data_IF_510944238127
#
_entry.id   IF_510944238127
#
_cell.length_a   1.000
_cell.length_b   1.000
_cell.length_c   1.000
_cell.angle_alpha   90.00
_cell.angle_beta   90.00
_cell.angle_gamma   90.00
#
_symmetry.space_group_name_H-M   'P 1'
#
loop_
_entity.id
_entity.type
_entity.pdbx_description
1 polymer ?
#
# COMPACT_ATOMS: atom_id res chain seq x y z
N UNK A 1 -28.07 29.87 6.28
CA UNK A 1 -27.19 29.09 4.70
C UNK A 1 -25.87 28.34 5.41
N UNK A 2 -26.04 27.28 5.28
CA UNK A 2 -24.84 26.90 5.48
C UNK A 2 -24.36 26.27 3.98
N UNK A 3 -23.31 27.19 3.50
CA UNK A 3 -22.33 27.13 2.59
C UNK A 3 -21.67 25.90 2.80
N UNK A 4 -22.37 24.47 1.62
CA UNK A 4 -21.71 23.51 1.75
C UNK A 4 -20.61 23.47 0.33
N UNK A 5 -19.52 23.48 1.18
CA UNK A 5 -18.32 23.80 -0.12
C UNK A 5 -18.42 21.92 -0.61
N UNK A 6 -18.70 22.30 -1.85
CA UNK A 6 -18.61 21.34 -3.31
C UNK A 6 -17.04 20.91 -3.22
N UNK A 7 -17.03 19.57 -2.87
CA UNK A 7 -15.66 18.79 -2.70
C UNK A 7 -15.53 18.30 -3.83
N UNK A 8 -14.75 19.47 -4.75
CA UNK A 8 -14.52 18.35 -6.26
C UNK A 8 -14.06 17.22 -6.12
N UNK A 9 -14.82 15.98 -6.43
CA UNK A 9 -14.76 14.64 -6.34
C UNK A 9 -13.58 14.35 -6.98
N UNK A 10 -13.22 14.93 -8.16
CA UNK A 10 -12.35 14.70 -9.14
C UNK A 10 -10.71 14.84 -8.59
N UNK A 11 -10.44 15.81 -7.80
CA UNK A 11 -9.33 16.45 -7.01
C UNK A 11 -9.21 15.09 -5.62
N UNK A 12 -10.07 15.05 -5.43
CA UNK A 12 -9.79 13.43 -4.22
C UNK A 12 -9.14 12.44 -4.96
N UNK A 13 -9.54 11.90 -5.82
CA UNK A 13 -9.31 10.73 -6.81
C UNK A 13 -7.69 10.49 -7.31
N UNK A 14 -8.08 12.10 -7.76
CA UNK A 14 -6.54 12.21 -8.55
C UNK A 14 -5.49 12.46 -7.60
N UNK A 15 -5.49 12.86 -6.06
CA UNK A 15 -4.29 13.25 -4.75
C UNK A 15 -4.63 11.49 -4.36
N UNK A 16 -5.53 10.54 -4.18
CA UNK A 16 -5.42 9.25 -4.38
C UNK A 16 -4.35 8.92 -5.22
N UNK A 17 -4.77 8.73 -6.97
CA UNK A 17 -3.69 8.46 -7.44
C UNK A 17 -2.25 8.83 -7.36
N UNK A 18 -2.17 10.25 -7.05
CA UNK A 18 -0.67 10.59 -7.06
C UNK A 18 0.18 10.23 -5.70
N UNK A 19 -0.86 9.68 -4.52
CA UNK A 19 -0.06 9.57 -3.60
C UNK A 19 0.49 7.86 -3.61
N UNK A 20 -0.52 7.36 -4.57
CA UNK A 20 -0.07 6.00 -4.61
C UNK A 20 0.91 5.70 -5.76
N UNK A 21 1.15 6.72 -6.93
CA UNK A 21 2.26 6.56 -7.90
C UNK A 21 3.71 6.90 -7.07
N UNK A 22 3.33 8.32 -5.87
CA UNK A 22 4.63 8.88 -5.24
C UNK A 22 5.16 7.28 -4.41
N UNK A 23 4.59 6.47 -3.57
CA UNK A 23 4.38 5.06 -2.92
C UNK A 23 5.09 4.21 -3.83
N UNK A 24 4.79 3.73 -4.73
CA UNK A 24 4.86 3.15 -5.66
C UNK A 24 6.49 3.26 -6.50
N UNK A 25 6.99 4.31 -6.49
CA UNK A 25 8.12 5.39 -7.32
C UNK A 25 9.15 5.10 -5.71
N UNK A 26 8.66 5.23 -4.76
CA UNK A 26 9.62 4.81 -3.64
C UNK A 26 9.96 3.57 -3.15
N UNK A 27 8.70 2.56 -2.82
CA UNK A 27 9.20 1.12 -3.38
C UNK A 27 10.26 0.31 -4.33
N UNK A 28 9.89 1.33 -5.37
CA UNK A 28 10.90 0.68 -6.01
C UNK A 28 12.43 1.50 -5.96
N UNK A 29 12.63 2.43 -5.02
CA UNK A 29 13.81 2.65 -4.41
C UNK A 29 14.24 1.64 -3.58
N UNK A 30 13.70 1.94 -2.31
CA UNK A 30 13.95 0.91 -1.39
C UNK A 30 14.05 -0.27 -1.63
N UNK A 31 13.57 -1.16 -2.82
CA UNK A 31 13.72 -2.61 -3.41
C UNK A 31 14.54 -2.53 -4.10
N UNK A 32 15.44 -1.80 -5.01
CA UNK A 32 16.46 -1.44 -5.50
C UNK A 32 17.58 -1.38 -5.01
N UNK A 33 17.84 -0.43 -3.31
CA UNK A 33 18.49 -0.79 -2.14
C UNK A 33 18.65 -1.93 -1.26
N UNK A 34 17.58 -1.95 -1.48
CA UNK A 34 17.24 -3.62 -0.73
C UNK A 34 18.14 -4.97 -1.42
N UNK A 35 17.80 -4.92 -2.68
CA UNK A 35 18.58 -5.73 -3.33
C UNK A 35 20.18 -5.78 -3.78
N UNK A 36 21.01 -4.07 -3.46
CA UNK A 36 22.17 -3.79 -3.66
C UNK A 36 23.10 -3.94 -2.09
N UNK A 37 22.07 -3.77 -1.60
CA UNK A 37 22.68 -4.32 0.09
C UNK A 37 22.51 -6.01 0.36
N UNK A 38 21.53 -6.82 -0.05
CA UNK A 38 20.73 -7.98 0.10
C UNK A 38 22.00 -8.59 -0.65
N UNK A 39 22.76 -7.94 -1.97
CA UNK A 39 23.62 -8.76 -2.69
C UNK A 39 24.94 -9.13 -1.81
N UNK A 40 25.33 -8.30 -0.67
CA UNK A 40 26.28 -8.93 0.14
C UNK A 40 26.29 -10.35 0.89
N UNK A 41 24.91 -10.78 0.63
CA UNK A 41 24.89 -12.15 1.03
C UNK A 41 24.28 -12.85 -0.73
N UNK A 42 24.88 -13.50 -1.34
CA UNK A 42 25.22 -14.23 -2.41
C UNK A 42 23.89 -15.46 -2.52
N UNK A 43 22.82 -15.80 -1.69
CA UNK A 43 21.81 -16.23 -1.51
C UNK A 43 20.19 -15.58 -1.63
N UNK A 44 20.66 -14.42 -1.61
CA UNK A 44 19.45 -13.51 -1.33
C UNK A 44 19.08 -13.33 -2.92
N UNK A 45 20.22 -12.64 -3.27
CA UNK A 45 20.17 -12.31 -4.67
C UNK A 45 19.64 -13.61 -5.97
N UNK A 46 20.50 -14.55 -5.43
CA UNK A 46 19.78 -16.08 -6.15
C UNK A 46 18.58 -16.22 -5.98
N UNK A 47 18.04 -15.71 -4.90
CA UNK A 47 16.59 -16.05 -4.43
C UNK A 47 15.70 -15.11 -4.86
N UNK A 48 15.86 -14.14 -5.13
CA UNK A 48 15.16 -12.91 -6.35
C UNK A 48 15.22 -12.99 -7.71
N UNK A 49 15.88 -13.65 -8.39
CA UNK A 49 16.36 -14.25 -9.66
C UNK A 49 15.39 -15.62 -10.04
N UNK A 50 15.75 -16.21 -9.05
CA UNK A 50 14.77 -17.79 -9.28
C UNK A 50 13.50 -18.01 -9.03
N UNK A 51 13.45 -16.58 -7.65
CA UNK A 51 11.28 -17.31 -7.30
C UNK A 51 10.22 -16.38 -7.91
N UNK A 52 9.50 -17.26 -8.30
CA UNK A 52 8.20 -17.31 -8.58
C UNK A 52 7.61 -17.26 -7.55
N UNK A 53 7.93 -16.41 -6.46
CA UNK A 53 7.07 -16.98 -5.41
C UNK A 53 5.66 -16.53 -5.04
N UNK A 54 4.61 -17.69 -4.47
CA UNK A 54 3.91 -17.55 -3.77
C UNK A 54 3.39 -16.35 -2.80
N UNK A 55 1.72 -15.72 -2.94
CA UNK A 55 1.22 -14.83 -1.99
C UNK A 55 1.84 -14.49 -0.71
N UNK A 56 2.35 -13.58 0.39
CA UNK A 56 2.39 -13.90 1.32
C UNK A 56 0.89 -14.53 1.85
N UNK A 57 0.72 -15.25 2.71
CA UNK A 57 -0.56 -15.35 3.33
C UNK A 57 -0.85 -14.13 4.32
N UNK A 58 -2.76 -13.83 3.71
CA UNK A 58 -3.59 -12.98 4.19
C UNK A 58 -3.45 -11.49 3.68
N UNK A 59 -2.44 -11.46 2.91
CA UNK A 59 -2.33 -10.64 2.01
C UNK A 59 -3.36 -10.25 1.02
N UNK A 60 -4.30 -8.98 1.00
CA UNK A 60 -4.82 -8.93 0.08
C UNK A 60 -4.86 -8.97 -1.46
N UNK A 61 -5.54 -9.60 -1.95
CA UNK A 61 -5.51 -10.12 -3.36
C UNK A 61 -5.48 -8.90 -4.41
N UNK A 62 -5.07 -8.81 -5.71
CA UNK A 62 -5.22 -7.75 -6.64
C UNK A 62 -6.46 -8.19 -7.70
N UNK A 63 -7.30 -7.29 -7.29
CA UNK A 63 -8.27 -7.56 -8.28
C UNK A 63 -8.18 -7.51 -9.71
N UNK A 64 -9.20 -8.16 -10.39
CA UNK A 64 -8.28 -8.63 -11.47
C UNK A 64 -9.95 -8.14 -12.56
N UNK A 65 -10.34 -6.80 -11.95
CA UNK A 65 -11.00 -5.67 -12.91
C UNK A 65 -10.94 -4.23 -12.22
N UNK A 66 -11.33 -3.31 -13.01
CA UNK A 66 -11.38 -1.94 -12.79
C UNK A 66 -12.46 -1.47 -12.94
N UNK A 67 -13.71 -2.23 -12.91
CA UNK A 67 -15.26 -1.86 -12.76
C UNK A 67 -16.13 -1.66 -12.14
N UNK A 68 -15.17 -1.00 -10.72
CA UNK A 68 -16.45 -1.04 -9.34
C UNK A 68 -16.55 0.65 -9.09
N UNK A 69 -17.70 0.80 -9.16
CA UNK A 69 -18.11 1.68 -8.34
C UNK A 69 -17.25 3.09 -7.75
N UNK A 70 -17.11 3.86 -7.19
CA UNK A 70 -15.96 4.20 -6.42
C UNK A 70 -16.28 4.58 -5.30
N UNK A 71 -17.84 3.99 -4.57
CA UNK A 71 -17.93 4.18 -3.34
C UNK A 71 -17.66 2.42 -2.79
N UNK A 72 -17.66 2.00 -3.40
CA UNK A 72 -16.81 0.31 -3.48
C UNK A 72 -15.12 0.24 -3.12
N UNK A 73 -14.86 0.88 -4.50
CA UNK A 73 -13.83 0.97 -4.73
C UNK A 73 -12.23 1.63 -3.51
N UNK A 74 -13.33 2.83 -3.06
CA UNK A 74 -12.71 3.49 -1.78
C UNK A 74 -12.90 2.54 -0.49
N UNK A 75 -13.90 2.06 0.04
CA UNK A 75 -13.93 1.12 0.88
C UNK A 75 -13.00 -0.23 1.15
N UNK A 76 -12.83 -0.79 0.00
CA UNK A 76 -12.38 -1.88 -0.69
C UNK A 76 -10.40 -1.88 -0.58
N UNK A 77 -9.93 -0.76 -0.80
CA UNK A 77 -8.60 0.09 -0.97
C UNK A 77 -8.29 0.32 0.38
N UNK A 78 -8.90 1.00 1.49
CA UNK A 78 -9.19 1.28 2.52
C UNK A 78 -9.00 -0.24 3.39
N UNK A 79 -9.79 -1.05 3.40
CA UNK A 79 -9.58 -1.92 4.21
C UNK A 79 -8.18 -3.01 3.83
N UNK A 80 -8.13 -3.11 2.38
CA UNK A 80 -6.83 -3.59 2.22
C UNK A 80 -5.72 -2.74 2.41
N UNK A 81 -5.30 -1.37 2.40
CA UNK A 81 -4.52 -0.52 3.34
C UNK A 81 -4.00 -0.81 4.64
N UNK A 82 -5.49 -1.24 5.35
CA UNK A 82 -5.40 -1.57 7.09
C UNK A 82 -4.36 -2.40 7.04
N UNK A 83 -4.96 -3.76 6.38
CA UNK A 83 -4.12 -4.95 6.40
C UNK A 83 -2.37 -5.56 6.06
N UNK A 84 -2.59 -4.36 5.09
CA UNK A 84 -1.11 -4.21 4.17
C UNK A 84 -0.13 -3.07 5.36
N UNK A 85 -0.47 -2.23 6.26
CA UNK A 85 -0.28 -1.38 7.03
C UNK A 85 0.42 -2.39 8.02
N UNK A 86 -0.23 -3.33 8.67
CA UNK A 86 0.23 -4.31 9.53
C UNK A 86 1.48 -4.72 9.03
N UNK A 87 1.78 -5.29 8.23
CA UNK A 87 3.18 -5.84 7.37
C UNK A 87 3.78 -4.88 7.25
N UNK A 88 3.87 -3.73 7.15
CA UNK A 88 4.81 -2.54 7.33
C UNK A 88 5.08 -2.51 8.08
N UNK A 89 4.63 -2.41 9.06
CA UNK A 89 4.49 -2.19 10.77
C UNK A 89 5.91 -3.49 11.01
N UNK A 90 5.80 -3.98 11.05
CA UNK A 90 6.82 -5.45 11.10
C UNK A 90 7.52 -5.22 10.47
N UNK A 91 7.39 -5.19 9.31
CA UNK A 91 9.00 -4.82 8.45
C UNK A 91 9.95 -3.26 9.27
N UNK A 92 9.52 -2.43 9.06
CA UNK A 92 9.27 -1.03 10.00
C UNK A 92 10.16 -1.53 11.43
N UNK A 93 9.75 -2.49 12.26
CA UNK A 93 10.19 -2.51 13.46
C UNK A 93 11.05 -3.57 13.48
N UNK A 94 11.06 -4.48 12.38
CA UNK A 94 12.54 -5.36 11.69
C UNK A 94 13.88 -4.35 11.39
N UNK A 95 13.52 -3.43 10.20
CA UNK A 95 14.98 -2.83 9.77
C UNK A 95 14.67 -1.62 10.74
N UNK A 96 14.26 -1.03 11.47
CA UNK A 96 14.83 -0.23 12.77
C UNK A 96 15.99 -0.75 13.24
N UNK A 97 15.92 -2.20 13.31
CA UNK A 97 17.32 -2.92 14.35
C UNK A 97 18.32 -3.14 13.22
N UNK A 98 18.71 -2.43 12.04
CA UNK A 98 19.81 -2.73 11.54
C UNK A 98 20.52 -1.92 10.89
N UNK A 99 19.75 -0.51 10.52
CA UNK A 99 21.01 0.50 9.57
C UNK A 99 19.84 2.15 10.15
N UNK A 100 20.58 2.74 9.96
CA UNK A 100 20.27 3.79 9.89
C UNK A 100 19.85 4.63 8.49
N UNK A 101 20.13 4.11 7.48
CA UNK A 101 19.73 4.41 5.60
C UNK A 101 18.36 3.41 5.84
N UNK A 102 17.73 2.03 6.58
CA UNK A 102 16.64 1.93 6.31
C UNK A 102 15.64 2.23 7.33
N UNK A 103 16.22 2.56 8.64
CA UNK A 103 15.27 3.51 9.25
C UNK A 103 14.30 4.87 8.90
N UNK A 104 15.72 5.73 8.13
CA UNK A 104 15.05 6.64 7.12
C UNK A 104 14.16 6.54 6.04
N UNK A 105 14.27 5.53 5.60
CA UNK A 105 13.38 5.07 4.72
C UNK A 105 11.96 4.67 5.65
N UNK A 106 11.91 3.77 6.39
CA UNK A 106 10.71 3.47 6.74
C UNK A 106 9.67 4.53 7.48
N UNK A 107 10.74 5.59 8.15
CA UNK A 107 9.60 7.06 8.50
C UNK A 107 9.28 7.66 7.57
N UNK A 108 9.91 7.47 6.83
CA UNK A 108 9.11 8.53 4.91
C UNK A 108 7.93 8.06 4.44
N UNK A 109 8.16 6.44 4.43
CA UNK A 109 7.17 5.48 3.70
C UNK A 109 5.72 5.79 4.38
N UNK A 110 6.09 5.49 6.11
CA UNK A 110 4.71 5.68 7.03
C UNK A 110 3.79 6.90 6.92
N UNK A 111 4.68 7.99 6.78
CA UNK A 111 3.74 9.52 6.51
C UNK A 111 3.38 9.43 5.38
N UNK A 112 4.14 9.20 4.35
CA UNK A 112 3.06 9.00 2.78
C UNK A 112 1.83 7.95 3.20
N UNK A 113 1.67 7.01 3.83
CA UNK A 113 1.08 5.84 4.23
C UNK A 113 -0.06 6.49 4.52
N UNK A 114 -0.28 7.00 5.55
CA UNK A 114 -1.01 7.82 6.58
C UNK A 114 -2.01 8.57 6.14
N UNK A 115 -1.44 9.97 4.77
CA UNK A 115 -1.75 10.15 3.76
C UNK A 115 -2.68 9.82 3.17
N UNK A 116 -2.09 8.51 2.52
CA UNK A 116 -3.25 8.00 1.78
C UNK A 116 -4.52 7.39 2.50
N UNK A 117 -3.97 7.11 3.66
CA UNK A 117 -5.41 6.59 4.45
C UNK A 117 -6.25 7.66 4.81
N UNK A 118 -5.92 8.98 5.26
CA UNK A 118 -6.22 9.88 5.06
C UNK A 118 -7.25 10.39 4.33
N UNK A 119 -6.91 10.45 3.30
CA UNK A 119 -7.30 10.53 1.36
C UNK A 119 -8.69 9.57 1.49
N UNK A 120 -8.36 8.70 1.55
CA UNK A 120 -9.55 7.33 1.44
C UNK A 120 -10.81 7.29 2.37
N UNK A 121 -10.38 7.99 3.86
CA UNK A 121 -11.38 8.51 4.82
C UNK A 121 -11.93 9.59 4.02
N UNK A 122 -11.47 10.44 3.59
CA UNK A 122 -12.28 11.99 3.16
C UNK A 122 -13.31 11.45 2.01
N UNK A 123 -12.54 10.65 1.01
CA UNK A 123 -13.10 10.00 -0.17
C UNK A 123 -14.60 9.00 0.60
N UNK A 124 -14.55 8.09 1.54
CA UNK A 124 -15.51 7.24 2.15
C UNK A 124 -16.49 8.44 2.94
N UNK A 125 -16.18 9.62 3.57
CA UNK A 125 -17.07 10.58 3.93
C UNK A 125 -18.20 10.90 2.64
N UNK A 126 -17.42 11.60 1.90
CA UNK A 126 -17.95 11.95 0.79
C UNK A 126 -18.99 11.12 -0.10
N UNK A 127 -18.48 9.58 0.04
CA UNK A 127 -19.78 8.46 -0.51
C UNK A 127 -20.54 7.98 0.79
N UNK A 128 -20.99 9.12 1.67
CA UNK A 128 -21.73 7.91 2.76
C UNK A 128 -21.38 6.22 2.76
N UNK A 129 -19.68 6.07 2.86
CA UNK A 129 -19.70 4.83 2.72
C UNK A 129 -18.84 4.16 4.52
N UNK A 130 -19.98 3.06 4.51
CA UNK A 130 -19.13 2.53 6.15
C UNK A 130 -17.92 1.56 5.65
N UNK A 131 -16.87 1.48 6.23
CA UNK A 131 -16.21 0.29 6.13
C UNK A 131 -15.90 -0.45 7.39
N UNK A 132 -15.76 -2.32 7.05
CA UNK A 132 -15.67 -2.93 8.50
C UNK A 132 -14.85 -2.96 9.09
N UNK A 133 -15.02 -2.44 11.00
CA UNK A 133 -14.03 -1.88 11.77
C UNK A 133 -12.63 -3.36 11.89
N UNK A 134 -12.27 -2.06 12.06
CA UNK A 134 -10.27 -2.48 12.56
C UNK A 134 -9.96 -4.07 11.89
N UNK A 135 -9.61 -4.62 10.96
CA UNK A 135 -8.77 -6.38 11.02
C UNK A 135 -7.11 -6.20 11.70
N UNK A 136 -7.04 -5.73 12.92
CA UNK A 136 -6.13 -6.16 13.77
C UNK A 136 -5.57 -8.22 12.99
N UNK A 137 -4.34 -7.72 12.14
CA UNK A 137 -3.74 -9.07 11.81
C UNK A 137 -3.29 -9.62 13.43
N UNK A 138 -3.45 -10.57 14.03
CA UNK A 138 -2.11 -10.93 15.40
C UNK A 138 -1.52 -11.72 14.52
N UNK A 139 -0.37 -11.28 13.62
CA UNK A 139 0.99 -11.72 13.54
C UNK A 139 1.73 -12.50 14.43
N UNK A 140 2.10 -13.79 14.51
CA UNK A 140 2.54 -14.38 14.91
C UNK A 140 4.12 -13.95 15.25
N UNK A 141 4.47 -13.40 16.26
CA UNK A 141 6.01 -12.77 16.55
C UNK A 141 6.86 -13.62 15.85
N UNK A 142 8.15 -13.31 15.20
CA UNK A 142 9.25 -13.69 14.41
C UNK A 142 10.37 -14.12 15.16
N UNK A 143 10.00 -14.42 15.76
CA UNK A 143 11.55 -14.91 17.12
C UNK A 143 11.83 -16.32 16.44
N UNK A 144 13.07 -16.04 15.17
CA UNK A 144 14.39 -16.19 15.12
C UNK A 144 14.63 -15.36 13.95
N UNK A 145 15.86 -14.85 14.27
CA UNK A 145 16.79 -13.98 13.14
C UNK A 145 17.52 -14.95 12.07
N UNK A 146 16.33 -15.30 11.49
CA UNK A 146 16.88 -16.14 10.04
C UNK A 146 16.77 -15.32 8.31
N UNK A 147 17.98 -15.91 7.60
CA UNK A 147 18.15 -15.02 6.66
C UNK A 147 16.44 -15.14 5.51
N UNK A 148 15.62 -15.97 6.15
CA UNK A 148 14.34 -16.13 5.43
C UNK A 148 13.32 -14.71 5.96
N UNK A 149 13.45 -14.09 7.05
CA UNK A 149 13.23 -12.43 7.34
C UNK A 149 13.11 -11.91 6.17
N UNK A 150 14.56 -11.46 5.66
CA UNK A 150 14.59 -10.53 5.15
C UNK A 150 13.91 -10.79 3.37
N UNK A 151 14.23 -12.19 2.87
CA UNK A 151 12.85 -12.63 1.59
C UNK A 151 11.58 -12.37 2.03
N UNK A 152 11.05 -12.70 3.17
CA UNK A 152 9.61 -12.35 3.05
C UNK A 152 9.10 -10.62 2.87
N UNK A 153 10.34 -9.62 3.70
CA UNK A 153 9.96 -8.70 3.87
C UNK A 153 10.25 -8.38 1.94
N UNK A 154 10.68 -8.74 1.64
CA UNK A 154 10.67 -8.15 -0.31
C UNK A 154 10.12 -8.73 -0.33
N UNK A 155 9.14 -9.34 -0.45
CA UNK A 155 8.34 -10.39 -1.22
C UNK A 155 6.52 -9.34 -0.54
N UNK A 156 6.59 -9.24 0.48
CA UNK A 156 5.79 -8.21 1.10
C UNK A 156 5.71 -6.49 0.16
N UNK A 157 6.80 -6.20 0.19
CA UNK A 157 7.30 -4.98 -0.87
C UNK A 157 6.90 -4.67 -1.77
N UNK A 158 7.38 -6.28 -2.64
CA UNK A 158 6.88 -6.42 -3.66
C UNK A 158 5.11 -6.69 -4.32
N UNK A 159 4.48 -7.26 -3.04
CA UNK A 159 3.24 -6.89 -3.30
C UNK A 159 2.39 -5.74 -3.15
N UNK A 160 3.14 -4.72 -1.79
CA UNK A 160 3.02 -3.20 -1.51
C UNK A 160 2.70 -2.71 -2.73
N UNK A 161 3.71 -2.76 -3.24
CA UNK A 161 4.30 -1.90 -4.93
C UNK A 161 3.29 -2.27 -5.81
N UNK A 162 2.86 -3.70 -5.85
CA UNK A 162 1.79 -3.95 -7.39
C UNK A 162 0.36 -3.79 -6.72
N UNK A 163 0.23 -3.31 -5.34
CA UNK A 163 -1.52 -3.21 -5.13
C UNK A 163 -1.07 -1.55 -5.31
N UNK A 164 0.01 -1.10 -5.06
CA UNK A 164 -0.06 1.06 -5.47
C UNK A 164 -0.39 0.72 -6.69
N UNK A 165 0.24 0.18 -7.40
CA UNK A 165 0.01 0.20 -9.34
C UNK A 165 -1.43 -0.20 -9.64
N UNK A 166 -2.13 -0.76 -8.76
CA UNK A 166 -3.74 -1.73 -9.14
C UNK A 166 -4.67 0.11 -8.86
N UNK A 167 -4.20 0.72 -7.22
CA UNK A 167 -4.73 1.76 -6.57
C UNK A 167 -4.50 3.22 -8.12
N UNK A 168 -3.53 2.81 -8.24
CA UNK A 168 -3.50 4.64 -9.75
C UNK A 168 -4.15 3.58 -10.76
N UNK A 169 -4.26 2.90 -11.03
CA UNK A 169 -5.04 2.23 -12.68
C UNK A 169 -6.52 2.72 -11.85
N UNK A 170 -6.89 2.32 -10.87
CA UNK A 170 -8.09 1.95 -10.52
C UNK A 170 -8.71 3.57 -10.12
N UNK A 171 -8.23 4.61 -9.54
CA UNK A 171 -8.48 6.19 -9.35
C UNK A 171 -8.03 6.45 -10.80
N UNK A 172 -7.51 6.21 -11.10
CA UNK A 172 -7.54 6.75 -12.39
C UNK A 172 -8.86 6.56 -13.71
N UNK A 173 -9.02 5.03 -13.48
CA UNK A 173 -10.39 4.56 -14.29
C UNK A 173 -10.97 5.55 -14.09
N UNK A 174 -11.54 5.42 -12.50
CA UNK A 174 -13.02 6.24 -12.00
C UNK A 174 -12.72 7.32 -12.54
N UNK A 175 -12.18 8.63 -12.16
CA UNK A 175 -11.72 9.76 -12.57
C UNK A 175 -11.95 10.18 -14.40
N UNK A 176 -11.35 9.00 -15.55
CA UNK A 176 -11.50 8.96 -16.48
C UNK A 176 -12.85 8.65 -17.21
N UNK A 177 -13.55 7.85 -16.49
CA UNK A 177 -14.81 7.76 -16.62
C UNK A 177 -16.03 8.15 -16.46
N UNK A 178 -15.65 8.99 -15.70
CA UNK A 178 -16.55 10.06 -15.25
C UNK A 178 -17.96 9.34 -13.99
N UNK A 179 -17.18 8.66 -13.42
CA UNK A 179 -17.78 7.73 -12.13
C UNK A 179 -17.95 8.50 -10.71
N UNK A 180 -16.60 9.57 -11.22
CA UNK A 180 -16.98 10.93 -10.19
C UNK A 180 -17.74 11.98 -9.87
N UNK A 181 -18.74 12.00 -10.83
CA UNK A 181 -19.80 12.96 -11.36
C UNK A 181 -21.56 12.59 -10.99
N UNK A 182 -21.49 11.41 -10.14
CA UNK A 182 -22.52 10.57 -10.35
C UNK A 182 -23.29 10.58 -8.93
N UNK A 183 -22.86 11.74 -7.88
CA UNK A 183 -22.92 12.23 -6.45
C UNK A 183 -24.38 12.76 -7.34
N UNK A 184 -25.51 11.83 -6.33
CA UNK A 184 -26.89 12.89 -6.44
C UNK A 184 -26.24 13.31 -4.73
#
# INVERSE_FOLDING_TARGET
>A
MTIGRTIDNSYTFETIAAIADIISGNLTNIMDDYVKYSIVTSRVAEFIQNHSTSKPHGFPAIPDSLHEDGATAVVRVYEDLQVMSSFLRLINEALMKDSASMQAYASVEITKWDNLELELKTAMEVYNASYSNTISLEIEDPLEVDEFIYQKYFMILKEVKAYMKFIVRQFQHLVNSGSVNRLN
#
